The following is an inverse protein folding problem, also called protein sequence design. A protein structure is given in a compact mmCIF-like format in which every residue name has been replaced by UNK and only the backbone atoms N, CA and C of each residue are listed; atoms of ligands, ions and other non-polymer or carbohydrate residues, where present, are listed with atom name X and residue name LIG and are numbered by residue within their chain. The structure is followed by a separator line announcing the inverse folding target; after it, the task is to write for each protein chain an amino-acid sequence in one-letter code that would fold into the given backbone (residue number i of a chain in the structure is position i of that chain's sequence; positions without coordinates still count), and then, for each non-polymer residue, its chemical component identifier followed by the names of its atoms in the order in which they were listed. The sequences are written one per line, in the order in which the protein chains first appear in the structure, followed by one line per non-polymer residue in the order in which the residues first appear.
data_IF_407112475046
#
_entry.id   IF_407112475046
#
_cell.length_a   1.000
_cell.length_b   1.000
_cell.length_c   1.000
_cell.angle_alpha   90.00
_cell.angle_beta   90.00
_cell.angle_gamma   90.00
#
_symmetry.space_group_name_H-M   'P 1'
#
loop_
_entity.id
_entity.type
_entity.pdbx_description
1 polymer ?
#
# COMPACT_ATOMS: atom_id res chain seq x y z
N UNK A 1 -36.98 -5.63 85.82
CA UNK A 1 -38.23 -5.72 84.90
C UNK A 1 -37.60 -5.57 84.01
N UNK A 2 -37.10 -6.39 82.56
CA UNK A 2 -36.73 -6.62 81.20
C UNK A 2 -36.90 -4.44 80.78
N UNK A 3 -35.70 -4.36 79.74
CA UNK A 3 -35.44 -4.00 78.38
C UNK A 3 -34.60 -4.03 77.95
N UNK A 4 -34.07 -5.03 76.98
CA UNK A 4 -33.17 -4.89 76.19
C UNK A 4 -33.67 -4.22 75.11
N UNK A 5 -32.04 -3.23 74.75
CA UNK A 5 -31.99 -3.41 73.45
C UNK A 5 -29.97 -3.17 72.47
N UNK A 6 -30.50 -4.21 71.77
CA UNK A 6 -28.76 -4.32 71.22
C UNK A 6 -28.62 -3.10 70.10
N UNK A 7 -27.36 -3.33 70.29
CA UNK A 7 -26.24 -2.46 69.39
C UNK A 7 -26.19 -2.85 67.92
N UNK A 8 -27.00 -2.24 67.21
CA UNK A 8 -26.96 -2.70 65.68
C UNK A 8 -25.31 -2.29 64.79
N UNK A 9 -24.91 -3.93 64.73
CA UNK A 9 -23.77 -3.93 63.52
C UNK A 9 -24.32 -3.55 62.43
N UNK A 10 -23.16 -2.18 61.46
CA UNK A 10 -23.78 -1.50 60.93
C UNK A 10 -22.53 -2.67 60.29
N UNK A 11 -23.41 -3.63 59.05
CA UNK A 11 -22.54 -3.92 58.01
C UNK A 11 -22.40 -2.87 56.96
N UNK A 12 -20.64 -2.74 56.70
CA UNK A 12 -20.40 -1.56 55.61
C UNK A 12 -20.45 -2.69 54.43
N UNK A 13 -21.43 -2.26 53.75
CA UNK A 13 -21.50 -3.02 52.29
C UNK A 13 -20.74 -2.27 50.96
N UNK A 14 -19.23 -2.97 51.12
CA UNK A 14 -18.29 -2.64 50.10
C UNK A 14 -18.89 -2.76 48.52
N UNK A 15 -19.44 -1.89 47.79
CA UNK A 15 -20.03 -2.29 46.42
C UNK A 15 -18.63 -1.93 45.85
N UNK A 16 -18.11 -3.24 45.31
CA UNK A 16 -17.32 -2.91 44.37
C UNK A 16 -17.82 -2.33 42.79
N UNK A 17 -17.76 -1.35 42.74
CA UNK A 17 -18.14 -0.50 41.01
C UNK A 17 -17.18 -0.73 40.39
N UNK A 18 -17.43 -1.97 39.63
CA UNK A 18 -16.28 -2.73 38.16
C UNK A 18 -16.11 -1.57 37.18
N UNK A 19 -15.57 -0.28 37.01
CA UNK A 19 -15.54 0.54 36.00
C UNK A 19 -15.17 -0.31 34.92
N UNK A 20 -15.96 -0.83 34.12
CA UNK A 20 -16.24 -1.25 32.89
C UNK A 20 -15.62 -0.13 31.48
N UNK A 21 -14.10 -0.02 31.60
CA UNK A 21 -13.47 0.58 31.15
C UNK A 21 -13.89 0.46 29.63
N UNK A 22 -15.32 0.32 28.60
CA UNK A 22 -14.95 0.08 27.65
C UNK A 22 -13.76 0.96 26.56
N UNK A 23 -13.29 0.32 26.41
CA UNK A 23 -12.25 0.47 25.27
C UNK A 23 -12.94 0.41 23.96
N UNK A 24 -13.87 2.00 23.99
CA UNK A 24 -13.79 2.24 22.30
C UNK A 24 -12.40 1.82 21.65
N UNK A 25 -12.38 0.89 21.01
CA UNK A 25 -11.50 0.77 20.10
C UNK A 25 -11.97 1.33 18.62
N UNK A 26 -11.48 3.14 18.84
CA UNK A 26 -11.17 3.62 17.54
C UNK A 26 -10.32 3.49 16.86
N UNK A 27 -10.73 2.59 15.67
CA UNK A 27 -9.44 2.73 14.73
C UNK A 27 -8.85 4.08 14.51
N UNK A 28 -7.76 4.38 15.05
CA UNK A 28 -7.08 5.92 14.73
C UNK A 28 -6.87 5.50 13.24
N UNK A 29 -7.25 6.13 12.30
CA UNK A 29 -6.60 6.52 10.68
C UNK A 29 -4.86 6.97 11.22
N UNK A 30 -3.70 6.66 10.82
CA UNK A 30 -2.69 6.98 11.09
C UNK A 30 -3.42 8.18 10.15
N UNK A 31 -2.64 9.36 10.42
CA UNK A 31 -2.89 11.03 9.60
C UNK A 31 -1.21 10.96 9.66
N UNK A 32 -0.95 11.37 8.22
CA UNK A 32 -0.01 11.94 7.71
C UNK A 32 0.21 12.85 7.41
N UNK A 33 0.92 14.10 8.06
CA UNK A 33 1.48 15.55 7.41
C UNK A 33 2.46 15.61 6.72
N UNK A 34 2.10 15.78 5.21
CA UNK A 34 2.98 15.67 4.47
C UNK A 34 3.27 17.28 4.06
N UNK A 35 5.26 17.40 3.86
CA UNK A 35 5.29 18.62 3.34
C UNK A 35 6.42 18.95 2.05
N UNK A 36 6.39 17.72 1.88
CA UNK A 36 6.98 17.21 0.28
C UNK A 36 6.29 16.43 -1.01
N UNK A 37 5.96 16.63 -1.99
CA UNK A 37 5.81 15.00 -2.82
C UNK A 37 6.83 15.19 -3.68
N UNK A 38 6.81 14.06 -4.19
CA UNK A 38 7.65 13.65 -5.42
C UNK A 38 7.08 13.13 -6.41
N UNK A 39 7.06 13.40 -7.73
CA UNK A 39 6.44 11.97 -8.61
C UNK A 39 7.23 11.73 -9.43
N UNK A 40 7.18 10.43 -9.63
CA UNK A 40 7.73 9.37 -10.72
C UNK A 40 6.94 8.81 -11.84
N UNK A 41 7.73 8.52 -12.81
CA UNK A 41 6.51 7.42 -13.69
C UNK A 41 7.68 6.39 -14.11
N UNK A 42 6.58 5.71 -13.17
CA UNK A 42 6.64 4.08 -13.15
C UNK A 42 6.57 3.37 -14.49
N UNK A 43 7.49 2.70 -14.98
CA UNK A 43 7.23 2.03 -16.16
C UNK A 43 7.38 0.38 -16.10
N UNK A 44 6.53 -0.53 -16.30
CA UNK A 44 7.00 -1.68 -16.10
C UNK A 44 6.44 -2.87 -17.25
N UNK A 45 6.61 -3.79 -17.35
CA UNK A 45 6.11 -4.43 -17.87
C UNK A 45 6.17 -6.46 -17.28
N UNK A 46 4.63 -6.58 -16.95
CA UNK A 46 4.03 -7.67 -16.78
C UNK A 46 4.07 -9.04 -17.08
N UNK A 47 4.42 -8.83 -18.72
CA UNK A 47 4.44 -9.97 -19.70
C UNK A 47 5.82 -9.81 -20.17
N UNK A 48 6.76 -11.14 -18.97
CA UNK A 48 7.99 -10.90 -19.78
C UNK A 48 8.27 -11.36 -20.96
N UNK A 49 7.58 -11.90 -21.51
CA UNK A 49 7.65 -12.33 -23.09
C UNK A 49 7.19 -11.39 -24.36
N UNK A 50 6.61 -9.68 -23.44
CA UNK A 50 6.28 -9.19 -24.48
C UNK A 50 6.86 -7.60 -23.85
N UNK A 51 7.51 -7.23 -24.96
CA UNK A 51 8.30 -6.33 -24.67
C UNK A 51 7.41 -4.91 -25.13
N UNK A 52 6.21 -5.20 -25.85
CA UNK A 52 5.50 -4.18 -26.59
C UNK A 52 4.27 -3.95 -25.54
N UNK A 53 4.05 -4.69 -23.96
CA UNK A 53 3.45 -4.24 -23.13
C UNK A 53 3.99 -3.63 -22.01
N UNK A 54 4.71 -3.13 -22.23
CA UNK A 54 5.22 -1.59 -21.35
C UNK A 54 3.98 -0.72 -21.04
N UNK A 55 3.54 -0.72 -19.50
CA UNK A 55 3.06 0.19 -19.03
C UNK A 55 3.51 1.41 -18.25
N UNK A 56 2.80 2.63 -18.14
CA UNK A 56 3.50 4.06 -17.85
C UNK A 56 2.29 4.08 -16.88
N UNK A 57 2.37 4.18 -15.62
CA UNK A 57 1.97 4.90 -14.01
C UNK A 57 2.81 5.67 -13.36
N UNK A 58 2.02 6.72 -13.34
CA UNK A 58 2.33 8.41 -12.45
C UNK A 58 2.46 7.20 -10.53
N UNK A 59 3.77 7.63 -9.94
CA UNK A 59 2.99 7.21 -8.46
C UNK A 59 3.94 8.63 -7.61
N UNK A 60 3.57 8.65 -5.94
CA UNK A 60 4.07 9.46 -5.54
C UNK A 60 4.60 9.24 -4.01
N UNK A 61 5.77 9.73 -3.91
CA UNK A 61 6.29 9.84 -2.81
C UNK A 61 6.27 10.72 -1.77
N UNK A 62 5.20 10.58 -0.21
CA UNK A 62 5.16 11.47 -0.08
C UNK A 62 6.32 11.90 1.19
N UNK A 63 6.28 12.66 1.92
CA UNK A 63 7.36 12.69 2.70
C UNK A 63 7.06 13.65 4.35
N UNK A 64 7.03 13.02 5.35
CA UNK A 64 6.31 13.83 6.52
C UNK A 64 8.18 13.58 6.92
N UNK A 65 7.88 14.17 8.40
CA UNK A 65 9.29 14.13 9.37
C UNK A 65 9.79 12.77 10.02
N UNK A 66 8.74 11.28 10.33
CA UNK A 66 9.21 10.35 10.74
C UNK A 66 9.08 9.50 9.28
N UNK A 67 8.10 9.32 8.58
CA UNK A 67 7.56 8.48 7.40
C UNK A 67 7.86 9.02 6.33
N UNK A 68 8.05 8.27 4.96
CA UNK A 68 7.51 8.28 3.95
C UNK A 68 6.33 7.17 3.20
N UNK A 69 5.59 7.61 2.34
CA UNK A 69 4.60 6.75 1.98
C UNK A 69 4.80 7.10 0.69
N UNK A 70 4.87 5.80 -0.63
CA UNK A 70 5.28 5.48 -1.60
C UNK A 70 3.62 4.82 -2.28
N UNK A 71 3.18 4.96 -3.14
CA UNK A 71 2.27 4.80 -3.93
C UNK A 71 1.74 5.07 -5.19
N UNK A 72 1.17 4.53 -6.23
CA UNK A 72 0.22 4.96 -7.57
C UNK A 72 -0.49 5.97 -6.84
N UNK A 73 -0.71 6.92 -7.98
CA UNK A 73 -1.82 8.15 -8.40
C UNK A 73 -3.28 7.48 -8.46
N UNK A 74 -3.21 6.43 -8.95
CA UNK A 74 -4.35 5.53 -9.30
C UNK A 74 -5.06 5.09 -7.78
N UNK A 75 -3.75 4.80 -7.06
CA UNK A 75 -4.48 4.15 -5.26
C UNK A 75 -4.64 5.76 -4.70
N UNK A 76 -4.16 6.30 -5.02
CA UNK A 76 -4.43 7.93 -4.18
C UNK A 76 -6.20 8.41 -4.81
N UNK A 77 -6.28 8.50 -6.21
CA UNK A 77 -7.25 8.76 -6.25
C UNK A 77 -8.59 7.55 -6.28
N UNK A 78 -8.39 6.77 -5.81
CA UNK A 78 -9.70 5.30 -5.28
C UNK A 78 -9.52 5.31 -3.62
N UNK A 79 -8.59 6.05 -2.80
CA UNK A 79 -9.08 6.39 -1.76
C UNK A 79 -9.70 7.79 -1.57
N UNK A 80 -9.23 8.92 -2.33
CA UNK A 80 -9.90 9.54 -2.19
C UNK A 80 -11.69 9.89 -2.66
N UNK A 81 -11.59 9.62 -3.50
CA UNK A 81 -13.07 8.67 -4.05
C UNK A 81 -14.01 7.94 -3.19
N UNK A 82 -12.92 7.11 -2.50
CA UNK A 82 -14.14 6.29 -1.32
C UNK A 82 -13.99 7.33 -0.03
N UNK A 83 -13.45 8.02 0.28
CA UNK A 83 -13.16 8.91 1.44
C UNK A 83 -14.49 10.37 1.03
N UNK A 84 -14.72 10.32 0.16
CA UNK A 84 -15.56 11.05 -0.14
C UNK A 84 -17.27 10.80 -0.06
N UNK A 85 -16.74 9.35 -1.28
CA UNK A 85 -18.55 8.41 -0.84
C UNK A 85 -19.08 8.34 0.64
N UNK A 86 -17.67 7.97 1.87
CA UNK A 86 -18.56 7.96 3.00
C UNK A 86 -18.63 9.70 3.75
N UNK A 87 -18.42 10.30 3.01
CA UNK A 87 -18.12 11.69 4.22
C UNK A 87 -19.70 12.26 3.67
N UNK A 88 -20.18 11.64 1.88
CA UNK A 88 -21.50 12.50 1.56
C UNK A 88 -23.08 11.34 2.16
N UNK A 89 -22.73 10.40 2.77
CA UNK A 89 -23.57 9.37 2.91
C UNK A 89 -23.95 9.03 2.05
N UNK A 90 -23.46 9.23 1.13
CA UNK A 90 -24.58 8.25 -0.36
C UNK A 90 -24.47 6.85 -0.15
N UNK A 91 -25.39 6.02 0.33
CA UNK A 91 -25.64 4.51 0.93
C UNK A 91 -26.65 4.16 -0.20
N UNK A 92 -26.06 3.63 -1.16
CA UNK A 92 -26.28 2.17 -2.02
C UNK A 92 -25.24 3.44 -3.61
N UNK A 93 -24.89 2.48 -4.28
CA UNK A 93 -24.97 1.95 -5.14
C UNK A 93 -25.63 0.75 -5.97
N UNK A 94 -26.47 0.22 -6.41
CA UNK A 94 -27.51 -0.89 -6.13
C UNK A 94 -27.19 -1.51 -7.32
N UNK A 95 -26.28 -0.44 -7.85
CA UNK A 95 -25.92 -1.25 -9.52
C UNK A 95 -25.06 -2.71 -9.45
N UNK A 96 -25.50 -3.58 -10.04
CA UNK A 96 -24.32 -4.74 -9.95
C UNK A 96 -23.27 -4.57 -10.40
N UNK A 97 -22.38 -4.74 -9.79
CA UNK A 97 -20.77 -4.50 -10.04
C UNK A 97 -20.60 -5.71 -11.18
N UNK A 98 -20.69 -4.88 -12.64
CA UNK A 98 -20.17 -5.41 -13.94
C UNK A 98 -18.09 -5.68 -14.06
N UNK A 99 -18.10 -6.43 -13.64
CA UNK A 99 -16.51 -6.43 -13.94
C UNK A 99 -16.36 -6.78 -15.38
N UNK A 100 -15.13 -6.19 -15.71
CA UNK A 100 -14.53 -6.47 -17.02
C UNK A 100 -13.40 -6.79 -16.81
N UNK A 101 -12.60 -8.06 -17.49
CA UNK A 101 -11.59 -7.88 -17.51
C UNK A 101 -10.32 -8.19 -18.06
N UNK A 102 -9.55 -7.05 -17.56
CA UNK A 102 -8.50 -6.21 -18.25
C UNK A 102 -7.18 -6.01 -17.74
N UNK A 103 -7.44 -6.21 -15.80
CA UNK A 103 -6.18 -5.88 -14.94
C UNK A 103 -6.57 -6.77 -13.85
N UNK A 104 -5.76 -7.91 -13.38
CA UNK A 104 -5.65 -8.39 -12.49
C UNK A 104 -4.89 -8.03 -10.70
N UNK A 105 -3.53 -6.79 -11.98
CA UNK A 105 -2.83 -6.17 -10.63
C UNK A 105 -2.83 -4.69 -10.77
N UNK A 106 -3.39 -4.01 -10.11
CA UNK A 106 -3.60 -2.56 -10.50
C UNK A 106 -2.99 -2.01 -9.21
N UNK A 107 -1.73 -2.28 -8.62
CA UNK A 107 -0.53 -1.85 -7.60
C UNK A 107 -1.45 -1.34 -6.74
N UNK A 108 -2.24 -1.50 -6.01
CA UNK A 108 -3.37 -0.89 -4.80
C UNK A 108 -2.09 -1.11 -3.28
N UNK A 109 -0.96 -1.29 -4.06
CA UNK A 109 -0.11 -1.08 -2.58
C UNK A 109 -0.02 0.39 -2.00
N UNK A 110 0.14 0.43 -0.54
CA UNK A 110 0.60 1.51 0.39
C UNK A 110 1.97 1.31 0.76
N UNK A 111 2.82 1.62 0.35
CA UNK A 111 4.43 1.88 1.41
C UNK A 111 4.81 2.81 2.26
N UNK A 112 5.28 2.37 3.47
CA UNK A 112 5.55 3.32 4.49
C UNK A 112 7.14 2.97 4.60
N UNK A 113 7.82 3.86 4.71
CA UNK A 113 9.00 3.80 5.03
C UNK A 113 9.62 4.78 6.20
N UNK A 114 9.50 4.29 7.56
CA UNK A 114 9.82 4.44 8.87
C UNK A 114 11.13 5.03 9.06
N UNK A 115 11.73 6.04 9.48
CA UNK A 115 12.65 6.81 9.63
C UNK A 115 13.87 5.67 10.70
N UNK A 116 13.02 4.81 11.88
CA UNK A 116 13.67 3.55 12.48
C UNK A 116 14.22 2.45 11.05
N UNK A 117 13.81 2.63 10.24
CA UNK A 117 14.26 1.09 9.66
C UNK A 117 13.01 0.15 9.50
N UNK A 118 11.82 0.32 9.59
CA UNK A 118 11.16 -0.90 9.10
C UNK A 118 10.23 -0.15 8.13
N UNK A 119 9.67 -0.93 6.99
CA UNK A 119 8.76 -1.28 5.93
C UNK A 119 7.86 -1.40 6.26
N UNK A 120 6.62 -0.83 6.66
CA UNK A 120 5.13 -1.09 6.52
C UNK A 120 4.05 -1.04 5.02
N UNK A 121 3.81 -2.39 4.59
CA UNK A 121 3.15 -2.63 3.24
C UNK A 121 1.85 -3.13 3.54
N UNK A 122 1.09 -2.17 3.19
CA UNK A 122 -0.70 -2.10 3.06
C UNK A 122 -1.10 -2.91 1.48
N UNK A 123 -1.31 -4.02 1.14
CA UNK A 123 -1.94 -4.42 -0.26
C UNK A 123 -3.23 -4.70 -0.47
N UNK A 124 -3.93 -3.87 -0.93
CA UNK A 124 -5.31 -4.19 -1.38
C UNK A 124 -5.71 -5.35 -2.27
N UNK A 125 -5.11 -6.20 -2.77
CA UNK A 125 -5.27 -7.36 -3.79
C UNK A 125 -6.59 -7.75 -4.02
N UNK A 126 -7.58 -7.24 -3.22
CA UNK A 126 -8.72 -8.17 -3.20
C UNK A 126 -9.95 -7.17 -4.08
N UNK A 127 -9.14 -6.19 -4.74
CA UNK A 127 -10.22 -5.43 -5.35
C UNK A 127 -10.98 -4.50 -4.24
N UNK A 128 -10.28 -2.89 -4.56
CA UNK A 128 -11.29 -1.42 -4.24
C UNK A 128 -12.80 -1.60 -4.69
N UNK A 129 -13.46 -2.89 -5.25
CA UNK A 129 -15.03 -2.95 -5.72
C UNK A 129 -15.16 -1.97 -4.22
N UNK A 130 -16.08 -0.47 -4.29
CA UNK A 130 -16.18 0.54 -3.29
C UNK A 130 -17.18 -0.12 -1.93
N UNK A 131 -17.81 -1.37 -2.34
CA UNK A 131 -19.06 -1.89 -1.57
C UNK A 131 -18.42 -3.13 -0.01
N UNK A 132 -16.93 -3.71 -0.93
CA UNK A 132 -16.77 -5.40 -0.40
C UNK A 132 -15.15 -5.30 0.26
N UNK A 133 -14.08 -3.89 0.48
CA UNK A 133 -12.99 -3.93 0.95
C UNK A 133 -13.57 -5.01 2.18
N UNK A 134 -13.68 -5.76 2.79
CA UNK A 134 -13.66 -5.74 4.61
C UNK A 134 -12.38 -6.57 5.00
N UNK A 135 -11.44 -5.94 4.60
CA UNK A 135 -10.12 -6.47 5.22
C UNK A 135 -8.84 -6.10 4.40
N UNK A 136 -7.86 -5.01 4.87
CA UNK A 136 -6.97 -4.82 4.40
C UNK A 136 -5.77 -5.37 4.77
N UNK A 137 -4.99 -5.87 4.04
CA UNK A 137 -4.14 -7.01 4.40
C UNK A 137 -2.46 -5.78 4.30
N UNK A 138 -1.95 -6.33 5.62
CA UNK A 138 -0.29 -5.80 5.75
C UNK A 138 0.51 -6.57 6.13
N UNK A 139 1.91 -6.19 5.69
CA UNK A 139 3.40 -6.85 6.38
C UNK A 139 4.04 -5.78 6.91
N UNK A 140 4.95 -6.26 7.69
CA UNK A 140 6.35 -5.50 8.00
C UNK A 140 7.60 -6.31 8.11
N UNK A 141 8.58 -5.21 7.27
CA UNK A 141 9.63 -6.22 7.13
C UNK A 141 10.79 -4.76 7.19
N UNK A 142 12.11 -5.10 8.04
CA UNK A 142 13.59 -4.50 8.04
C UNK A 142 13.81 -3.96 6.78
N UNK A 143 14.18 -2.70 6.82
CA UNK A 143 14.33 -2.23 5.48
C UNK A 143 16.66 -1.85 5.69
N UNK A 144 17.11 -3.10 6.28
CA UNK A 144 18.28 -3.31 6.22
C UNK A 144 19.03 -4.09 4.69
N UNK A 145 17.91 -4.34 4.20
CA UNK A 145 18.59 -4.55 2.54
C UNK A 145 19.13 -3.37 1.54
N UNK A 146 18.74 -2.32 2.44
CA UNK A 146 18.89 -0.95 1.87
C UNK A 146 20.37 -0.32 2.23
N UNK A 147 20.92 -0.87 3.08
CA UNK A 147 22.10 -1.37 3.72
C UNK A 147 23.20 -1.88 2.38
N UNK A 148 22.74 -2.30 1.93
CA UNK A 148 24.22 -2.73 0.89
C UNK A 148 23.85 -2.23 -0.53
N UNK A 149 23.74 -1.09 -0.66
CA UNK A 149 24.03 -0.46 -1.90
C UNK A 149 25.95 -0.12 -1.92
N UNK A 150 25.77 -0.65 -3.13
CA UNK A 150 27.57 -0.32 -3.82
C UNK A 150 28.04 0.73 -4.16
N UNK A 151 28.56 2.15 -4.45
CA UNK A 151 28.31 3.53 -5.28
C UNK A 151 29.56 2.72 -5.61
N UNK A 152 29.11 4.00 -6.96
CA UNK A 152 30.36 3.66 -7.97
C UNK A 152 30.17 5.57 -8.26
N UNK A 153 31.82 5.39 -8.41
CA UNK A 153 32.35 7.27 -9.09
C UNK A 153 31.60 7.66 -10.51
N UNK A 154 30.45 6.73 -10.97
CA UNK A 154 30.17 7.55 -12.30
C UNK A 154 28.74 8.30 -12.19
N UNK A 155 28.68 9.00 -13.09
CA UNK A 155 27.77 10.56 -12.49
C UNK A 155 27.17 10.81 -13.88
N UNK A 156 25.86 10.95 -13.80
CA UNK A 156 25.63 11.26 -14.63
C UNK A 156 24.40 13.32 -14.33
N UNK A 157 23.79 13.73 -15.65
CA UNK A 157 23.03 14.74 -15.28
C UNK A 157 21.16 14.26 -15.08
N UNK A 158 20.47 14.68 -14.30
CA UNK A 158 18.73 14.34 -14.60
C UNK A 158 18.50 15.29 -14.26
N UNK A 159 17.35 16.12 -14.96
CA UNK A 159 17.25 17.39 -15.52
C UNK A 159 18.38 18.59 -14.86
N UNK A 160 18.19 18.85 -14.11
CA UNK A 160 19.13 19.54 -13.11
C UNK A 160 20.49 19.39 -11.98
N UNK A 161 20.16 17.89 -11.64
CA UNK A 161 20.45 17.51 -10.61
C UNK A 161 22.09 16.86 -11.06
N UNK A 162 22.72 16.52 -10.49
CA UNK A 162 24.28 15.84 -10.51
C UNK A 162 24.32 14.79 -9.69
N UNK A 163 23.64 13.43 -10.73
CA UNK A 163 23.33 12.23 -9.78
C UNK A 163 24.44 11.40 -9.51
N UNK A 164 24.47 10.33 -9.02
CA UNK A 164 25.77 9.42 -8.50
C UNK A 164 25.23 7.76 -8.72
N UNK A 165 25.95 7.22 -9.22
CA UNK A 165 25.48 5.50 -9.28
C UNK A 165 25.25 4.79 -8.29
N UNK A 166 24.63 4.00 -7.77
CA UNK A 166 24.53 3.00 -6.74
C UNK A 166 24.13 1.91 -7.43
N UNK A 167 24.19 0.35 -7.24
CA UNK A 167 23.74 -1.05 -7.07
C UNK A 167 23.23 -1.78 -6.35
N UNK A 168 22.36 -2.00 -5.92
CA UNK A 168 22.27 -3.43 -5.26
C UNK A 168 20.96 -4.44 -5.98
N UNK A 169 21.06 -5.70 -4.84
CA UNK A 169 20.72 -6.57 -5.18
C UNK A 169 19.44 -7.01 -4.49
N UNK A 170 17.91 -6.75 -4.74
CA UNK A 170 16.89 -6.70 -4.18
C UNK A 170 15.87 -7.15 -4.46
N UNK A 171 15.01 -8.16 -3.88
CA UNK A 171 13.57 -8.78 -4.81
C UNK A 171 13.70 -9.87 -5.52
N UNK A 172 15.26 -10.31 -5.72
CA UNK A 172 15.49 -11.11 -7.11
C UNK A 172 15.95 -10.48 -8.35
N UNK A 173 15.98 -9.02 -8.19
CA UNK A 173 16.50 -8.41 -9.27
C UNK A 173 18.04 -7.77 -8.63
N UNK A 174 18.78 -7.37 -9.63
CA UNK A 174 19.64 -6.36 -9.69
C UNK A 174 19.26 -4.88 -9.89
N UNK A 175 19.38 -3.97 -9.77
CA UNK A 175 19.23 -2.32 -9.70
C UNK A 175 20.39 -1.49 -9.94
N UNK A 176 20.11 -0.56 -10.55
CA UNK A 176 20.73 1.03 -10.92
C UNK A 176 20.07 2.10 -10.05
N UNK A 177 20.66 2.32 -9.44
CA UNK A 177 19.72 3.99 -9.16
C UNK A 177 20.91 4.50 -9.29
N UNK A 178 20.23 6.07 -9.48
CA UNK A 178 20.95 7.08 -9.62
C UNK A 178 20.28 8.45 -9.10
N UNK A 179 20.82 8.49 -8.14
CA UNK A 179 20.60 9.54 -6.56
C UNK A 179 21.37 10.87 -6.31
N UNK A 180 21.23 11.91 -6.16
CA UNK A 180 21.36 13.21 -5.97
C UNK A 180 21.83 13.72 -4.69
N UNK A 181 22.63 14.04 -3.99
CA UNK A 181 23.12 15.05 -3.29
C UNK A 181 22.63 16.17 -2.68
N UNK A 182 22.67 16.82 -4.41
CA UNK A 182 21.96 18.26 -3.80
C UNK A 182 20.41 18.37 -2.87
N UNK A 183 19.61 16.90 -3.45
CA UNK A 183 18.30 16.95 -2.85
C UNK A 183 18.86 15.46 -1.64
N UNK A 184 18.82 16.57 -0.21
CA UNK A 184 19.42 15.64 0.86
C UNK A 184 18.54 14.67 1.43
N UNK A 185 17.62 14.17 0.82
CA UNK A 185 16.61 13.30 0.74
C UNK A 185 16.94 11.82 1.11
N UNK A 186 17.06 10.90 1.85
CA UNK A 186 17.83 9.82 1.69
C UNK A 186 16.46 8.31 1.77
N UNK A 187 15.83 8.82 0.28
CA UNK A 187 14.34 7.93 0.00
C UNK A 187 14.42 7.93 -1.43
N UNK A 188 13.43 7.03 -2.23
CA UNK A 188 12.87 7.10 -3.20
C UNK A 188 12.01 6.24 -3.57
N UNK A 189 11.27 5.83 -4.73
CA UNK A 189 10.15 4.89 -5.30
C UNK A 189 10.47 3.77 -4.49
N UNK A 190 9.20 2.97 -4.42
CA UNK A 190 9.03 1.83 -3.76
C UNK A 190 9.61 1.41 -2.57
N UNK A 191 10.19 0.61 -2.31
CA UNK A 191 10.79 0.46 -0.99
C UNK A 191 12.27 0.85 -1.08
N UNK A 192 12.89 1.09 -1.79
CA UNK A 192 14.35 1.63 -2.50
C UNK A 192 14.49 2.91 -1.45
N UNK A 193 15.39 3.43 -0.80
CA UNK A 193 15.97 4.51 0.26
C UNK A 193 17.40 4.42 0.33
N UNK A 194 17.55 5.34 1.46
CA UNK A 194 19.04 4.74 2.15
C UNK A 194 20.31 5.18 1.58
N UNK A 195 19.96 5.86 0.72
CA UNK A 195 21.31 7.15 -0.12
C UNK A 195 21.49 8.11 0.41
N UNK A 196 22.29 8.77 0.49
CA UNK A 196 22.72 9.96 1.04
C UNK A 196 22.26 10.99 0.08
N UNK A 197 21.21 10.98 -0.88
CA UNK A 197 20.51 11.71 -1.20
C UNK A 197 18.99 11.44 -2.15
N UNK A 198 18.30 11.76 -2.82
CA UNK A 198 16.93 11.50 -3.42
C UNK A 198 17.43 10.63 -4.86
N UNK A 199 16.73 9.59 -4.58
CA UNK A 199 16.78 8.53 -5.91
C UNK A 199 15.98 9.23 -7.17
N UNK A 200 16.28 9.79 -8.24
CA UNK A 200 16.27 10.19 -8.97
C UNK A 200 15.91 9.08 -10.60
N UNK A 201 16.31 8.43 -10.52
CA UNK A 201 16.12 7.30 -11.53
C UNK A 201 16.48 5.77 -10.43
N UNK A 202 15.86 4.75 -11.25
CA UNK A 202 15.88 3.58 -11.03
C UNK A 202 15.10 2.84 -11.67
N UNK A 203 16.45 1.67 -11.99
CA UNK A 203 15.53 0.69 -12.79
C UNK A 203 16.13 -0.68 -12.64
N UNK A 204 15.71 -1.81 -13.14
CA UNK A 204 16.45 -3.11 -12.57
C UNK A 204 17.07 -3.33 -14.18
N UNK A 205 17.90 -4.55 -13.94
CA UNK A 205 18.95 -4.97 -15.23
C UNK A 205 17.99 -5.31 -16.08
N UNK A 206 16.95 -5.74 -16.40
CA UNK A 206 16.37 -6.29 -17.89
C UNK A 206 15.72 -4.75 -18.17
N UNK A 207 15.28 -3.66 -17.34
CA UNK A 207 14.59 -2.46 -17.84
C UNK A 207 13.13 -2.97 -18.15
N UNK A 208 12.82 -3.50 -17.28
CA UNK A 208 11.38 -4.35 -17.08
C UNK A 208 10.35 -3.28 -15.70
N UNK A 209 11.30 -3.03 -15.32
CA UNK A 209 10.93 -1.98 -14.11
C UNK A 209 11.66 -0.66 -14.13
N UNK A 210 11.05 0.78 -14.17
CA UNK A 210 12.30 1.84 -14.18
C UNK A 210 10.92 2.82 -13.15
N UNK A 211 11.58 3.65 -12.74
CA UNK A 211 11.06 4.63 -12.28
C UNK A 211 11.61 6.34 -12.61
N UNK A 212 11.17 6.83 -12.97
CA UNK A 212 11.73 8.11 -13.54
C UNK A 212 11.56 9.10 -12.87
N UNK A 213 11.87 10.28 -11.97
CA UNK A 213 11.78 11.42 -11.43
C UNK A 213 10.88 12.57 -12.76
N UNK A 214 10.19 13.06 -11.70
CA UNK A 214 9.26 13.88 -13.10
C UNK A 214 9.15 15.38 -11.85
N UNK A 215 8.86 15.47 -10.55
CA UNK A 215 8.84 16.85 -10.00
C UNK A 215 8.98 16.62 -8.24
N UNK A 216 9.60 17.47 -7.69
CA UNK A 216 9.33 17.64 -6.23
C UNK A 216 8.92 18.78 -5.99
N UNK A 217 7.93 18.81 -5.28
CA UNK A 217 7.13 19.91 -4.74
C UNK A 217 7.33 20.02 -3.02
N UNK A 218 6.82 21.43 -2.77
CA UNK A 218 6.84 21.31 -1.55
C UNK A 218 5.24 21.77 -0.98
N UNK A 219 4.55 20.60 -0.60
CA UNK A 219 3.10 20.80 -0.01
C UNK A 219 2.99 20.68 1.81
N UNK A 220 2.00 21.21 2.00
CA UNK A 220 0.99 20.66 3.20
C UNK A 220 -0.17 20.32 3.29
N UNK A 221 -0.24 18.99 3.28
CA UNK A 221 -1.22 18.06 3.42
C UNK A 221 -1.39 16.89 4.62
N UNK A 222 -2.64 17.09 4.95
CA UNK A 222 -2.86 15.69 5.82
C UNK A 222 -3.58 15.05 5.45
N UNK A 223 -3.09 13.83 5.27
CA UNK A 223 -3.65 12.25 4.63
C UNK A 223 -3.91 11.17 5.60
N UNK A 224 -5.09 10.84 5.64
CA UNK A 224 -5.72 9.59 6.49
C UNK A 224 -5.63 8.16 5.89
N UNK A 225 -4.24 7.61 6.24
CA UNK A 225 -4.37 6.42 5.43
C UNK A 225 -5.80 5.10 5.90
N UNK A 226 -5.74 4.62 4.84
CA UNK A 226 -6.60 3.86 4.93
C UNK A 226 -7.86 4.49 5.77
N UNK A 227 -9.11 5.57 5.31
CA UNK A 227 -10.05 6.04 5.50
C UNK A 227 -10.64 4.95 5.07
N UNK A 228 -11.48 3.70 6.10
CA UNK A 228 -12.64 2.98 5.24
C UNK A 228 -12.89 2.71 6.66
N UNK A 229 -14.68 2.43 5.47
CA UNK A 229 -15.84 2.25 7.10
C UNK A 229 -16.07 0.77 7.36
N UNK A 230 -16.00 0.04 8.37
CA UNK A 230 -15.94 -1.15 8.55
C UNK A 230 -15.11 -2.45 8.06
N UNK A 231 -14.33 -2.03 7.91
CA UNK A 231 -12.66 -2.56 7.37
C UNK A 231 -11.93 -2.88 7.75
N UNK A 232 -11.71 -4.51 8.66
CA UNK A 232 -10.34 -4.73 9.31
C UNK A 232 -9.07 -4.24 8.59
N UNK A 233 -8.30 -3.96 9.44
CA UNK A 233 -6.36 -3.95 9.11
C UNK A 233 -6.10 -4.78 9.66
N UNK A 234 -5.31 -5.70 9.22
CA UNK A 234 -5.12 -6.88 9.47
C UNK A 234 -3.34 -7.17 9.54
N UNK A 235 -2.65 -7.40 10.30
CA UNK A 235 -0.88 -8.07 10.34
C UNK A 235 -0.89 -9.32 9.61
N UNK A 236 -0.17 -9.50 8.16
CA UNK A 236 -0.04 -10.86 7.71
C UNK A 236 1.00 -11.26 7.52
N UNK A 237 1.85 -12.36 7.31
CA UNK A 237 3.47 -12.85 7.07
C UNK A 237 3.39 -12.15 5.55
N UNK A 238 4.18 -11.78 5.00
CA UNK A 238 4.76 -11.67 3.89
C UNK A 238 4.11 -12.46 2.01
N UNK A 239 4.96 -13.62 3.17
CA UNK A 239 4.37 -14.70 2.43
C UNK A 239 3.09 -15.24 2.12
N UNK A 240 2.55 -15.41 3.24
CA UNK A 240 0.73 -15.00 2.95
C UNK A 240 0.70 -14.35 2.46
N UNK A 241 0.86 -13.09 2.61
CA UNK A 241 0.22 -12.01 1.45
C UNK A 241 0.06 -12.29 0.12
N UNK A 242 1.28 -12.58 -0.29
CA UNK A 242 1.45 -13.07 -1.42
C UNK A 242 0.83 -14.41 -2.35
N UNK A 243 0.59 -14.96 -1.35
CA UNK A 243 0.04 -16.68 -1.37
C UNK A 243 -1.35 -16.41 -1.92
N UNK A 244 -1.86 -15.38 -1.09
CA UNK A 244 -3.12 -15.02 -1.15
C UNK A 244 -3.95 -14.19 -2.08
N UNK A 245 -2.75 -12.89 -2.27
CA UNK A 245 -2.60 -12.39 -3.37
C UNK A 245 -3.06 -13.24 -5.01
N UNK A 246 -2.11 -14.19 -4.98
CA UNK A 246 -2.07 -14.91 -6.22
C UNK A 246 -3.28 -16.03 -6.21
N UNK A 247 -3.70 -16.69 -5.12
CA UNK A 247 -4.85 -17.38 -5.27
C UNK A 247 -6.23 -16.20 -5.14
N UNK A 248 -6.50 -14.77 -4.84
CA UNK A 248 -7.25 -13.94 -5.11
C UNK A 248 -7.31 -14.06 -7.15
N UNK A 249 -6.23 -13.80 -6.92
CA UNK A 249 -6.29 -13.41 -8.90
C UNK A 249 -6.53 -14.41 -9.76
N UNK A 250 -5.92 -15.67 -9.63
CA UNK A 250 -6.76 -17.60 -9.83
C UNK A 250 -8.10 -17.85 -9.99
N UNK A 251 -8.75 -16.79 -7.94
CA UNK A 251 -10.42 -17.22 -7.91
C UNK A 251 -10.89 -15.89 -8.50
N UNK A 252 -10.88 -14.92 -8.98
CA UNK A 252 -11.23 -14.11 -8.87
C UNK A 252 -13.12 -13.86 -8.98
N UNK A 253 -13.05 -14.49 -10.53
CA UNK A 253 -14.36 -14.58 -11.07
C UNK A 253 -15.51 -15.45 -9.47
N UNK A 254 -14.86 -16.65 -9.88
CA UNK A 254 -15.61 -17.18 -8.47
C UNK A 254 -15.88 -16.46 -7.10
N UNK A 255 -14.66 -15.61 -6.51
CA UNK A 255 -15.31 -14.86 -5.44
C UNK A 255 -15.82 -13.45 -5.80
N UNK A 256 -16.02 -13.34 -7.03
CA UNK A 256 -16.92 -11.81 -7.35
C UNK A 256 -18.00 -12.72 -7.43
N UNK A 257 -18.88 -13.60 -8.26
CA UNK A 257 -19.53 -14.53 -8.17
C UNK A 257 -20.36 -14.70 -6.61
N UNK A 258 -19.49 -15.21 -5.61
CA UNK A 258 -20.28 -15.44 -4.57
C UNK A 258 -20.14 -14.90 -3.72
N UNK A 259 -20.11 -13.16 -4.05
CA UNK A 259 -20.59 -11.96 -2.91
C UNK A 259 -21.55 -11.32 -3.62
N UNK A 260 -21.99 -11.67 -4.88
CA UNK A 260 -23.21 -11.50 -5.38
C UNK A 260 -23.02 -10.26 -7.07
N UNK A 261 -21.72 -10.41 -7.43
CA UNK A 261 -21.54 -9.76 -8.89
C UNK A 261 -21.62 -10.58 -9.46
N UNK A 262 -21.60 -9.93 -11.57
CA UNK A 262 -22.05 -10.49 -12.08
C UNK A 262 -21.14 -10.64 -13.22
N UNK A 263 -20.72 -11.47 -14.11
CA UNK A 263 -19.77 -11.27 -15.41
C UNK A 263 -20.59 -11.13 -16.50
N UNK A 264 -20.30 -9.75 -17.02
CA UNK A 264 -20.73 -9.44 -18.49
C UNK A 264 -21.15 -10.39 -19.56
N UNK A 265 -20.14 -11.28 -19.54
CA UNK A 265 -19.80 -12.53 -20.83
C UNK A 265 -19.85 -13.31 -20.39
N UNK A 266 -19.79 -14.49 -21.19
CA UNK A 266 -20.13 -15.78 -21.55
C UNK A 266 -18.78 -16.41 -19.92
N UNK A 267 -19.01 -17.87 -19.32
CA UNK A 267 -18.84 -17.56 -17.85
C UNK A 267 -17.25 -18.05 -18.05
N UNK A 268 -17.29 -19.19 -19.65
CA UNK A 268 -16.10 -19.95 -19.81
C UNK A 268 -15.10 -19.09 -20.60
N UNK A 269 -16.18 -17.93 -21.32
CA UNK A 269 -14.64 -17.05 -22.07
C UNK A 269 -14.08 -16.16 -21.13
N UNK A 270 -15.03 -16.04 -20.04
CA UNK A 270 -13.99 -15.14 -19.20
C UNK A 270 -13.36 -15.62 -18.25
N UNK A 271 -13.23 -17.02 -17.82
CA UNK A 271 -12.35 -17.57 -17.26
C UNK A 271 -11.03 -17.76 -18.51
N UNK A 272 -11.36 -18.34 -19.93
CA UNK A 272 -10.15 -18.27 -20.42
C UNK A 272 -9.78 -16.71 -20.29
N UNK A 273 -10.29 -15.80 -20.89
CA UNK A 273 -9.41 -14.40 -20.83
C UNK A 273 -8.90 -13.97 -19.27
N UNK A 274 -9.48 -14.90 -18.29
CA UNK A 274 -8.89 -14.33 -16.92
C UNK A 274 -7.18 -15.72 -17.09
N UNK A 275 -7.64 -16.31 -17.49
CA UNK A 275 -6.30 -16.94 -17.25
C UNK A 275 -5.36 -16.98 -18.44
N UNK A 276 -5.25 -16.29 -19.30
CA UNK A 276 -4.85 -15.01 -20.14
C UNK A 276 -4.17 -14.15 -19.04
N UNK A 277 -4.60 -13.38 -18.93
CA UNK A 277 -4.58 -12.26 -18.19
C UNK A 277 -3.10 -13.02 -16.80
N UNK A 278 -3.68 -14.00 -16.43
CA UNK A 278 -2.67 -14.40 -15.44
C UNK A 278 -1.56 -15.17 -15.64
N UNK A 279 -1.34 -15.38 -17.06
CA UNK A 279 -0.48 -16.16 -17.40
C UNK A 279 0.54 -14.92 -17.94
N UNK A 280 0.15 -13.62 -18.50
CA UNK A 280 0.49 -12.34 -18.65
C UNK A 280 1.41 -11.05 -17.57
N UNK A 281 0.52 -11.84 -15.90
CA UNK A 281 1.38 -11.48 -15.13
C UNK A 281 2.38 -12.26 -13.89
N UNK A 282 3.39 -11.92 -14.89
CA UNK A 282 4.72 -13.29 -14.70
C UNK A 282 6.06 -12.44 -14.02
N UNK A 283 6.53 -11.14 -14.02
CA UNK A 283 7.45 -10.25 -13.96
C UNK A 283 7.07 -9.16 -13.00
N UNK A 284 6.60 -9.62 -11.69
CA UNK A 284 6.67 -9.03 -10.76
C UNK A 284 7.80 -8.15 -10.00
N UNK A 285 7.75 -6.99 -9.84
CA UNK A 285 8.73 -6.42 -9.42
C UNK A 285 9.36 -6.84 -7.63
N UNK A 286 9.29 -7.70 -7.22
CA UNK A 286 9.65 -8.63 -6.49
C UNK A 286 9.68 -10.31 -6.86
N UNK A 287 10.83 -11.03 -7.17
CA UNK A 287 10.40 -12.47 -7.63
C UNK A 287 10.49 -13.15 -6.70
#
# INVERSE_FOLDING_TARGET
MNLNKRVKLLSLSVSTVALFFSTAIYAQSDRLKVHKKVLYNMTFQMDSLNTASKTTELTELLLSDTVSLFRTLHKAEQDATYAAYINNKVIQLSAPVVVTIGKINNLNYQILKSNTGQIKVYDEYSGSNLNHVKEINYYTEPATAMDSWKLSSDTITIDQFLCQKAEIDFGGRHWTAWFSTEIPISDGPYKFGKLPGLILRLEDSSKTWKFEFQSIQNVDEDIELNKKENVEIKKINKDKLFKDRRYYQKNMLSIMESNGGSIAEDRKAAQERLNEVIRKDNNWIEL
#
